data_IF_971799212621
#
_entry.id   IF_971799212621
#
_cell.length_a   1.000
_cell.length_b   1.000
_cell.length_c   1.000
_cell.angle_alpha   90.00
_cell.angle_beta   90.00
_cell.angle_gamma   90.00
#
_symmetry.space_group_name_H-M   'P 1'
#
loop_
_entity.id
_entity.type
_entity.pdbx_description
1 polymer ?
#
# COMPACT_ATOMS: atom_id res chain seq x y z
N UNK A 1 47.17 25.96 -4.52
CA UNK A 1 46.34 24.56 -4.53
C UNK A 1 45.82 24.01 -3.33
N UNK A 2 44.64 23.15 -3.25
CA UNK A 2 43.66 23.34 -4.03
C UNK A 2 42.37 24.43 -3.32
N UNK A 3 41.29 24.70 -4.49
CA UNK A 3 39.98 25.30 -4.19
C UNK A 3 39.32 24.18 -4.70
N UNK A 4 38.21 24.02 -3.47
CA UNK A 4 36.99 23.25 -3.83
C UNK A 4 35.68 23.60 -3.46
N UNK A 5 34.97 24.51 -4.88
CA UNK A 5 34.20 25.68 -4.74
C UNK A 5 32.78 24.91 -4.47
N UNK A 6 31.94 24.60 -3.60
CA UNK A 6 30.61 24.17 -2.97
C UNK A 6 29.61 24.76 -4.14
N UNK A 7 29.38 23.40 -5.00
CA UNK A 7 28.01 23.51 -6.16
C UNK A 7 26.94 23.92 -5.39
N UNK A 8 26.31 24.86 -5.31
CA UNK A 8 24.98 25.98 -5.11
C UNK A 8 24.82 25.55 -6.87
N UNK A 9 23.37 25.19 -6.58
CA UNK A 9 22.40 25.66 -7.99
C UNK A 9 22.23 24.46 -9.06
N UNK A 10 21.43 23.50 -8.79
CA UNK A 10 20.75 23.04 -9.74
C UNK A 10 19.09 23.33 -9.75
N UNK A 11 19.71 24.61 -10.61
CA UNK A 11 18.18 25.27 -10.67
C UNK A 11 17.85 24.42 -11.71
N UNK A 12 16.10 23.92 -11.89
CA UNK A 12 15.39 24.08 -13.06
C UNK A 12 15.92 24.08 -14.75
N UNK A 13 15.60 22.17 -14.98
CA UNK A 13 14.77 22.49 -16.11
C UNK A 13 14.39 21.01 -15.91
N UNK A 14 12.71 20.19 -16.13
CA UNK A 14 12.22 20.79 -17.00
C UNK A 14 10.54 21.14 -17.17
N UNK A 15 10.48 22.44 -17.77
CA UNK A 15 9.15 23.48 -17.81
C UNK A 15 8.14 22.42 -18.97
N UNK A 16 7.08 21.89 -18.30
CA UNK A 16 5.54 22.12 -19.60
C UNK A 16 6.08 21.19 -20.61
N UNK A 17 4.78 20.23 -20.62
CA UNK A 17 4.53 19.04 -21.56
C UNK A 17 3.12 19.46 -20.87
N UNK A 18 1.92 19.94 -20.98
CA UNK A 18 0.50 20.52 -21.75
C UNK A 18 -0.33 19.11 -22.24
N UNK A 19 -1.54 18.94 -21.45
CA UNK A 19 -2.20 18.37 -22.96
C UNK A 19 -2.30 16.86 -22.62
N UNK A 20 -3.16 16.39 -22.34
CA UNK A 20 -4.38 15.49 -22.49
C UNK A 20 -4.99 14.63 -21.50
N UNK A 21 -6.42 15.27 -21.67
CA UNK A 21 -7.89 14.42 -21.25
C UNK A 21 -7.72 13.04 -20.40
N UNK A 22 -8.02 12.77 -19.40
CA UNK A 22 -9.77 12.66 -19.57
C UNK A 22 -10.08 13.16 -17.95
N UNK A 23 -11.61 12.86 -17.55
CA UNK A 23 -11.91 12.78 -16.24
C UNK A 23 -12.17 11.57 -15.59
N UNK A 24 -11.34 11.28 -14.14
CA UNK A 24 -12.20 10.44 -12.95
C UNK A 24 -12.63 11.01 -11.35
N UNK A 25 -13.44 11.28 -11.69
CA UNK A 25 -14.48 11.29 -10.08
C UNK A 25 -14.33 10.15 -10.13
N UNK A 26 -13.50 9.08 -9.38
CA UNK A 26 -13.37 8.02 -8.30
C UNK A 26 -12.69 8.03 -7.23
N UNK A 27 -13.23 7.39 -6.30
CA UNK A 27 -12.69 7.23 -5.15
C UNK A 27 -12.14 5.64 -5.64
N UNK A 28 -10.80 6.46 -4.57
CA UNK A 28 -9.29 5.80 -5.36
C UNK A 28 -9.70 4.16 -4.83
N UNK A 29 -9.93 3.44 -5.18
CA UNK A 29 -9.71 2.02 -5.30
C UNK A 29 -8.66 0.99 -5.43
N UNK A 30 -7.97 0.95 -4.35
CA UNK A 30 -6.75 0.42 -4.24
C UNK A 30 -6.57 -1.07 -5.23
N UNK A 31 -7.76 -1.88 -5.09
CA UNK A 31 -7.95 -2.84 -5.82
C UNK A 31 -7.50 -3.01 -7.25
N UNK A 32 -7.81 -1.88 -7.45
CA UNK A 32 -7.51 -2.07 -9.39
C UNK A 32 -6.44 -1.28 -9.15
N UNK A 33 -5.78 -0.85 -8.38
CA UNK A 33 -3.96 -0.52 -8.48
C UNK A 33 -3.44 -1.24 -8.54
N UNK A 34 -3.59 -2.13 -7.48
CA UNK A 34 -2.52 -3.36 -7.64
C UNK A 34 -3.23 -4.28 -8.33
N UNK A 35 -2.79 -5.30 -9.27
CA UNK A 35 -3.46 -6.18 -9.87
C UNK A 35 -3.44 -7.63 -9.08
N UNK A 36 -4.38 -7.48 -7.73
CA UNK A 36 -4.51 -8.55 -6.73
C UNK A 36 -6.01 -9.61 -7.86
N UNK A 37 -5.61 -10.46 -7.86
CA UNK A 37 -6.41 -11.81 -8.07
C UNK A 37 -7.73 -11.95 -7.32
N UNK A 38 -8.96 -11.02 -7.62
CA UNK A 38 -10.39 -11.22 -6.63
C UNK A 38 -10.37 -12.22 -6.71
N UNK A 39 -9.82 -13.66 -5.84
CA UNK A 39 -10.95 -14.73 -6.17
C UNK A 39 -12.09 -14.95 -5.19
N UNK A 40 -12.98 -15.33 -6.17
CA UNK A 40 -14.71 -15.23 -4.80
C UNK A 40 -13.88 -15.72 -3.44
N UNK A 41 -14.52 -15.16 -2.63
CA UNK A 41 -14.18 -15.86 -1.02
C UNK A 41 -15.09 -16.89 -1.48
N UNK A 42 -14.86 -17.80 -1.58
CA UNK A 42 -15.34 -19.70 -1.15
C UNK A 42 -14.90 -19.59 0.16
N UNK A 43 -16.08 -19.92 0.79
CA UNK A 43 -15.92 -20.55 2.24
C UNK A 43 -14.37 -21.55 2.80
N UNK A 44 -12.91 -21.04 2.42
CA UNK A 44 -11.44 -21.34 2.88
C UNK A 44 -11.63 -21.18 4.40
N UNK A 45 -11.33 -22.71 4.88
CA UNK A 45 -11.22 -22.66 6.40
C UNK A 45 -10.29 -22.09 6.58
N UNK A 46 -10.48 -20.34 7.52
CA UNK A 46 -9.45 -19.81 8.09
C UNK A 46 -8.20 -20.28 8.76
N UNK A 47 -6.87 -20.98 8.29
CA UNK A 47 -6.33 -21.39 8.97
C UNK A 47 -5.33 -20.89 10.23
N UNK A 48 -5.51 -19.60 10.17
CA UNK A 48 -5.15 -18.61 11.44
C UNK A 48 -6.17 -17.62 11.88
N UNK A 49 -6.05 -17.96 13.28
CA UNK A 49 -7.27 -17.35 13.86
C UNK A 49 -7.42 -15.60 13.63
N UNK A 50 -5.47 -15.03 13.49
CA UNK A 50 -5.73 -14.01 13.77
C UNK A 50 -5.46 -12.63 12.25
N UNK A 51 -5.94 -13.43 11.39
CA UNK A 51 -6.18 -12.86 9.72
C UNK A 51 -6.25 -11.50 10.01
N UNK A 52 -6.00 -10.78 8.51
CA UNK A 52 -6.36 -9.12 9.10
C UNK A 52 -7.70 -9.26 8.09
N UNK A 53 -8.58 -8.87 9.05
CA UNK A 53 -10.22 -8.89 8.95
C UNK A 53 -10.15 -7.45 7.67
N UNK A 54 -11.19 -7.94 6.90
CA UNK A 54 -11.68 -6.82 5.79
C UNK A 54 -12.49 -6.03 6.60
N UNK A 55 -13.21 -6.30 7.26
CA UNK A 55 -14.12 -4.93 8.51
C UNK A 55 -13.23 -4.46 8.77
N UNK A 56 -11.84 -4.30 9.33
CA UNK A 56 -11.34 -3.43 9.50
C UNK A 56 -10.36 -2.14 8.43
N UNK A 57 -10.50 -2.55 7.23
CA UNK A 57 -10.47 -2.25 6.03
C UNK A 57 -11.38 -1.28 5.74
N UNK A 58 -12.38 -1.66 5.90
CA UNK A 58 -13.49 -0.93 5.59
C UNK A 58 -13.81 0.01 6.51
N UNK A 59 -13.41 0.42 7.96
CA UNK A 59 -13.87 1.15 8.68
C UNK A 59 -12.35 2.30 8.33
N UNK A 60 -11.72 2.01 8.12
CA UNK A 60 -10.68 3.52 7.62
C UNK A 60 -11.03 3.76 6.15
N UNK A 61 -12.07 3.67 5.58
CA UNK A 61 -12.63 4.52 4.17
C UNK A 61 -13.26 5.72 5.15
N UNK A 62 -13.95 5.58 6.38
CA UNK A 62 -14.66 6.93 6.62
C UNK A 62 -13.44 7.24 7.21
N UNK A 63 -12.36 7.29 7.56
CA UNK A 63 -11.41 8.16 8.19
C UNK A 63 -10.70 9.04 7.01
N UNK A 64 -11.00 8.67 5.77
CA UNK A 64 -10.36 9.15 4.39
C UNK A 64 -11.37 10.08 3.57
N UNK A 65 -12.92 10.65 4.16
CA UNK A 65 -13.71 10.92 3.55
C UNK A 65 -13.16 12.45 2.40
N UNK A 66 -12.33 12.70 2.59
CA UNK A 66 -11.86 14.36 1.69
C UNK A 66 -10.73 14.82 1.43
N UNK A 67 -10.63 13.69 0.35
CA UNK A 67 -9.15 13.82 -0.48
C UNK A 67 -9.20 14.87 -1.48
N UNK A 68 -10.23 15.85 -1.11
CA UNK A 68 -10.72 16.86 -1.99
C UNK A 68 -9.89 18.31 -2.53
N UNK A 69 -9.02 18.58 -2.04
CA UNK A 69 -8.46 19.60 -1.60
C UNK A 69 -6.60 19.59 -2.08
N UNK A 70 -6.12 18.21 -2.47
CA UNK A 70 -5.06 18.48 -3.26
C UNK A 70 -4.57 18.04 -4.85
N UNK A 71 -3.71 18.79 -5.57
CA UNK A 71 -3.63 18.55 -7.23
C UNK A 71 -3.19 17.02 -7.52
N UNK A 72 -4.89 16.39 -7.61
CA UNK A 72 -4.61 14.91 -7.08
C UNK A 72 -3.76 13.81 -8.91
N UNK A 73 -3.25 14.89 -9.90
CA UNK A 73 -2.51 14.18 -10.98
C UNK A 73 -1.68 13.46 -10.25
N UNK A 74 -0.57 14.56 -10.09
CA UNK A 74 1.03 13.61 -9.94
C UNK A 74 1.52 13.46 -8.64
N UNK A 75 1.02 13.99 -7.91
CA UNK A 75 0.91 13.19 -6.07
C UNK A 75 0.69 11.67 -5.97
N UNK A 76 -0.48 11.83 -6.56
CA UNK A 76 -0.83 10.13 -5.94
C UNK A 76 -0.09 9.50 -7.01
N UNK A 77 0.06 9.23 -8.41
CA UNK A 77 0.88 8.77 -8.97
C UNK A 77 2.36 8.42 -8.28
N UNK A 78 3.07 9.23 -8.25
CA UNK A 78 4.17 9.26 -7.13
C UNK A 78 4.03 8.05 -6.03
N UNK A 79 2.71 8.71 -5.25
CA UNK A 79 2.95 7.74 -4.04
C UNK A 79 2.56 6.38 -4.53
N UNK A 80 1.95 6.39 -5.76
CA UNK A 80 1.35 4.83 -6.14
C UNK A 80 3.03 4.10 -6.85
N UNK A 81 3.20 4.62 -6.82
CA UNK A 81 4.97 4.14 -7.51
C UNK A 81 5.97 3.86 -6.06
N UNK A 82 5.61 4.79 -5.08
CA UNK A 82 6.46 4.04 -3.89
C UNK A 82 5.45 3.06 -3.40
N UNK A 83 5.05 2.77 -3.41
CA UNK A 83 3.77 1.83 -2.84
C UNK A 83 4.00 0.13 -3.67
N UNK A 84 4.10 0.71 -5.04
CA UNK A 84 4.32 -0.68 -5.94
C UNK A 84 5.77 -0.89 -5.05
N UNK A 85 6.67 -0.37 -5.35
CA UNK A 85 8.30 -0.63 -4.52
C UNK A 85 8.53 -1.13 -3.34
N UNK A 86 7.53 -0.56 -2.08
CA UNK A 86 7.26 -1.19 -0.94
C UNK A 86 6.50 -2.56 -1.01
N UNK A 87 5.52 -3.04 -2.52
CA UNK A 87 5.00 -4.13 -2.28
C UNK A 87 6.39 -5.44 -2.72
N UNK A 88 7.18 -5.12 -3.68
CA UNK A 88 8.20 -5.62 -3.95
C UNK A 88 9.06 -6.57 -2.51
N UNK A 89 9.64 -5.23 -2.53
CA UNK A 89 10.43 -5.21 -0.98
C UNK A 89 9.84 -5.93 -0.10
N UNK A 90 8.27 -6.02 0.64
CA UNK A 90 7.82 -6.61 0.97
C UNK A 90 7.19 -8.13 0.63
N UNK A 91 7.16 -8.42 -0.29
CA UNK A 91 6.90 -9.95 -1.23
C UNK A 91 8.07 -10.27 -0.77
N UNK A 92 9.43 -9.75 -1.45
CA UNK A 92 11.11 -10.54 -1.27
C UNK A 92 10.96 -10.72 0.15
N UNK A 93 10.84 -9.82 1.38
CA UNK A 93 10.47 -10.42 2.47
C UNK A 93 9.66 -11.48 3.01
N UNK A 94 8.65 -11.54 2.59
CA UNK A 94 7.56 -12.72 3.12
C UNK A 94 8.59 -13.52 2.71
N UNK A 95 8.91 -13.56 1.14
CA UNK A 95 9.26 -15.10 0.74
C UNK A 95 10.38 -16.13 1.62
N UNK A 96 11.45 -15.03 2.54
CA UNK A 96 12.38 -15.37 3.31
C UNK A 96 12.02 -15.85 4.63
N UNK A 97 10.34 -15.87 4.97
CA UNK A 97 10.17 -16.26 6.22
C UNK A 97 9.27 -17.62 6.20
N UNK A 98 9.35 -18.01 7.45
CA UNK A 98 8.31 -19.41 7.46
C UNK A 98 6.79 -18.53 7.58
N UNK A 99 6.15 -19.87 7.02
CA UNK A 99 4.40 -19.01 7.15
C UNK A 99 4.41 -18.19 8.41
N UNK A 100 4.07 -18.74 9.38
CA UNK A 100 3.66 -18.14 10.52
C UNK A 100 4.52 -16.75 11.10
N UNK A 101 5.80 -16.88 10.61
CA UNK A 101 6.95 -15.64 10.91
C UNK A 101 6.19 -14.91 10.00
N UNK A 102 5.82 -14.72 8.46
CA UNK A 102 5.30 -14.07 8.00
C UNK A 102 3.73 -13.58 7.84
N UNK A 103 2.80 -14.28 8.23
CA UNK A 103 1.52 -13.79 9.19
C UNK A 103 1.99 -12.76 10.36
N UNK A 104 2.60 -12.91 11.02
CA UNK A 104 3.06 -12.66 12.43
C UNK A 104 3.55 -10.90 11.98
N UNK A 105 4.90 -10.92 11.01
CA UNK A 105 5.35 -9.78 9.88
C UNK A 105 4.32 -8.83 9.37
N UNK A 106 3.33 -9.48 8.38
CA UNK A 106 2.13 -8.73 7.92
C UNK A 106 1.54 -7.86 9.24
N UNK A 107 0.78 -8.57 10.08
CA UNK A 107 0.27 -7.75 10.85
C UNK A 107 0.83 -6.71 11.53
N UNK A 108 1.71 -7.36 12.22
CA UNK A 108 2.15 -6.20 13.33
C UNK A 108 3.01 -4.87 12.07
N UNK A 109 3.17 -5.61 10.94
CA UNK A 109 3.00 -4.04 10.05
C UNK A 109 1.70 -3.41 9.48
N UNK A 110 0.63 -4.14 9.53
CA UNK A 110 -0.72 -3.43 9.45
C UNK A 110 -0.87 -2.57 10.40
N UNK A 111 -0.60 -3.18 11.77
CA UNK A 111 -1.10 -2.60 13.00
C UNK A 111 -0.20 -1.34 13.48
N UNK A 112 1.03 -1.00 13.00
CA UNK A 112 1.89 -0.08 12.55
C UNK A 112 1.41 1.14 11.79
N UNK A 113 0.35 0.65 10.63
CA UNK A 113 0.50 1.53 9.57
C UNK A 113 -1.10 2.05 10.30
N UNK A 114 -2.02 1.29 10.71
CA UNK A 114 -3.04 1.65 11.23
C UNK A 114 -2.99 2.20 12.44
N UNK A 115 -1.84 2.47 13.50
CA UNK A 115 -1.60 3.54 14.71
C UNK A 115 -1.10 4.18 14.06
N UNK A 116 -0.03 4.87 13.14
CA UNK A 116 0.03 6.08 12.45
C UNK A 116 -0.99 6.89 11.70
N UNK A 117 -2.16 5.88 11.08
CA UNK A 117 -3.28 6.99 11.45
C UNK A 117 -4.09 7.28 11.94
N UNK A 118 -4.25 6.47 13.13
CA UNK A 118 -5.14 7.19 14.03
C UNK A 118 -3.93 8.04 14.86
N UNK A 119 -2.81 8.51 14.39
CA UNK A 119 -2.40 9.67 15.35
C UNK A 119 -2.72 11.23 14.77
N UNK A 120 -3.47 12.10 15.84
CA UNK A 120 -3.86 13.07 15.43
C UNK A 120 -2.78 14.21 14.90
N UNK A 121 -2.72 14.50 13.64
CA UNK A 121 -2.25 15.60 12.77
C UNK A 121 -1.64 15.00 11.64
N UNK A 122 -2.05 13.27 11.28
CA UNK A 122 -1.64 12.57 9.91
C UNK A 122 -2.32 13.77 8.80
N UNK A 123 -0.84 13.73 7.81
CA UNK A 123 -1.38 14.07 6.38
C UNK A 123 -2.59 13.24 5.65
N UNK A 124 -2.86 14.30 4.78
CA UNK A 124 -3.46 12.93 3.78
C UNK A 124 -2.86 12.28 2.61
N UNK A 125 -1.61 12.79 2.73
CA UNK A 125 -0.71 12.00 1.67
C UNK A 125 -0.30 10.55 2.32
N UNK A 126 0.32 11.41 3.44
CA UNK A 126 0.75 9.67 4.09
C UNK A 126 -0.44 9.27 5.19
N UNK A 127 -1.70 9.65 4.96
CA UNK A 127 -2.93 8.71 5.20
C UNK A 127 -2.81 7.76 3.64
N UNK A 128 -2.74 8.22 3.04
CA UNK A 128 -3.14 7.48 1.63
C UNK A 128 -1.61 6.33 1.31
N UNK A 129 -0.98 6.88 2.07
CA UNK A 129 0.24 5.59 1.85
C UNK A 129 0.40 4.33 2.90
N UNK A 130 -0.35 5.33 4.29
CA UNK A 130 -0.49 4.01 5.14
C UNK A 130 -1.66 2.88 4.66
N UNK A 131 -2.46 3.67 3.95
CA UNK A 131 -3.48 3.01 3.92
C UNK A 131 -3.40 1.85 2.68
N UNK A 132 -2.74 2.77 1.50
CA UNK A 132 -2.18 1.44 0.40
C UNK A 132 -1.48 0.32 1.07
N UNK A 133 -0.69 0.54 2.27
CA UNK A 133 0.54 -0.33 3.11
C UNK A 133 -0.46 -1.34 3.55
N UNK A 134 -1.78 -1.02 4.20
CA UNK A 134 -2.80 -1.77 5.01
C UNK A 134 -3.55 -2.96 3.89
N UNK A 135 -3.93 -2.39 2.77
CA UNK A 135 -4.44 -2.99 1.64
C UNK A 135 -3.31 -4.40 1.25
N UNK A 136 -1.86 -3.89 0.85
CA UNK A 136 -0.77 -4.66 0.67
C UNK A 136 -0.73 -5.80 1.64
N UNK A 137 -0.74 -5.36 2.60
CA UNK A 137 -0.43 -6.40 3.58
C UNK A 137 -2.06 -7.63 4.11
N UNK A 138 -3.12 -6.59 4.32
CA UNK A 138 -4.44 -7.75 3.75
C UNK A 138 -4.30 -8.63 3.15
N UNK A 139 -3.96 -7.97 1.38
CA UNK A 139 -4.20 -9.39 0.47
C UNK A 139 -3.24 -10.05 0.57
N UNK A 140 -1.92 -9.67 1.37
CA UNK A 140 -0.82 -10.95 1.47
C UNK A 140 -1.35 -11.80 2.46
N UNK A 141 -1.72 -11.22 3.39
CA UNK A 141 -1.90 -12.29 4.36
C UNK A 141 -3.32 -13.45 4.11
N UNK A 142 -3.81 -13.00 3.08
CA UNK A 142 -5.29 -13.39 2.60
C UNK A 142 -4.44 -15.12 1.78
N UNK A 143 -3.65 -13.82 1.00
CA UNK A 143 -2.93 -15.17 -0.17
C UNK A 143 -1.83 -16.43 0.31
N UNK A 144 -1.91 -15.90 1.71
CA UNK A 144 -0.66 -17.35 2.52
C UNK A 144 -1.68 -18.54 3.12
N UNK A 145 -2.75 -17.64 3.13
CA UNK A 145 -3.73 -18.47 3.60
C UNK A 145 -4.20 -19.86 2.73
N UNK A 146 -4.07 -18.78 1.62
CA UNK A 146 -5.02 -19.54 0.29
C UNK A 146 -3.67 -20.66 -0.33
N UNK A 147 -2.63 -20.31 -0.14
CA UNK A 147 -1.43 -20.58 -0.70
C UNK A 147 -1.00 -22.23 -0.11
N UNK A 148 -0.92 -22.09 1.31
CA UNK A 148 -0.96 -23.20 2.62
C UNK A 148 -1.90 -24.46 2.27
N UNK A 149 -3.10 -24.25 1.39
CA UNK A 149 -3.90 -25.56 1.21
C UNK A 149 -3.28 -25.99 -0.05
N UNK A 150 -2.56 -25.96 -1.12
CA UNK A 150 -1.74 -26.45 -2.01
C UNK A 150 -0.86 -27.27 -1.65
N UNK A 151 -0.05 -27.49 -0.62
CA UNK A 151 1.27 -27.84 -0.14
C UNK A 151 0.45 -29.35 1.10
N UNK A 152 -0.61 -29.35 1.47
CA UNK A 152 -1.67 -30.65 1.94
C UNK A 152 -2.19 -31.38 1.25
N UNK A 153 -2.17 -31.16 0.02
CA UNK A 153 -2.21 -32.74 -1.46
C UNK A 153 -1.16 -33.14 -1.86
N UNK A 154 -0.39 -33.65 -0.80
CA UNK A 154 0.64 -34.82 -1.47
C UNK A 154 0.02 -36.22 -0.53
#
# INVERSE_FOLDING_TARGET
MKKVVLPLCFIVMVSVGLLSMDAFPEKVDFSKMFKFEKKEVSDHPIKYSDCISEAELSKLDSIGANFNSLPKGTLFKEINICLEKYQLSLDSTIENLSAIDAHEFLHNEYERCKTIIYKESISEIKTYYHKGIMQICYERDKSLNQTSNKVAKL
#
